data_IF_419325228478
#
_entry.id   IF_419325228478
#
_cell.length_a   1.000
_cell.length_b   1.000
_cell.length_c   1.000
_cell.angle_alpha   90.00
_cell.angle_beta   90.00
_cell.angle_gamma   90.00
#
_symmetry.space_group_name_H-M   'P 1'
#
loop_
_entity.id
_entity.type
_entity.pdbx_description
1 polymer ?
#
# COMPACT_ATOMS: atom_id res chain seq x y z
N UNK A 1 6.98 6.56 10.09
CA UNK A 1 7.59 6.03 9.31
C UNK A 1 8.53 7.53 8.11
N UNK A 2 9.48 7.25 7.99
CA UNK A 2 9.62 8.39 6.98
C UNK A 2 10.17 7.95 5.42
N UNK A 3 10.35 8.93 4.77
CA UNK A 3 10.55 8.71 3.16
C UNK A 3 11.90 8.25 3.18
N UNK A 4 12.09 7.18 1.77
CA UNK A 4 13.14 6.33 1.71
C UNK A 4 13.61 6.30 0.14
N UNK A 5 14.41 6.55 -0.78
CA UNK A 5 14.45 5.90 -2.12
C UNK A 5 13.88 4.49 -1.90
N UNK A 6 13.44 4.46 -2.86
CA UNK A 6 13.15 3.01 -3.61
C UNK A 6 14.15 1.98 -3.71
N UNK A 7 14.31 0.68 -3.03
CA UNK A 7 14.85 -0.49 -2.86
C UNK A 7 14.72 -1.33 -3.92
N UNK A 8 15.97 -1.62 -4.15
CA UNK A 8 15.64 -2.95 -5.51
C UNK A 8 15.35 -3.57 -5.07
N UNK A 9 14.62 -4.57 -3.99
CA UNK A 9 14.06 -5.78 -3.41
C UNK A 9 12.56 -5.31 -3.35
N UNK A 10 12.17 -3.60 -3.05
CA UNK A 10 10.72 -3.73 -3.12
C UNK A 10 10.12 -3.26 -4.40
N UNK A 11 11.50 -2.84 -5.58
CA UNK A 11 11.14 -2.75 -7.21
C UNK A 11 11.10 -4.35 -7.68
N UNK A 12 11.56 -5.19 -7.16
CA UNK A 12 11.73 -6.59 -7.46
C UNK A 12 10.50 -7.04 -7.04
N UNK A 13 9.77 -6.81 -6.04
CA UNK A 13 8.89 -7.40 -6.00
C UNK A 13 7.42 -6.97 -6.73
N UNK A 14 7.16 -5.74 -6.91
CA UNK A 14 5.86 -4.73 -7.61
C UNK A 14 6.54 -5.68 -9.05
N UNK A 15 5.24 -6.04 -9.51
CA UNK A 15 4.45 -7.13 -10.97
C UNK A 15 3.97 -5.71 -12.15
N UNK A 16 3.67 -4.66 -11.80
CA UNK A 16 3.47 -3.77 -12.84
C UNK A 16 4.06 -3.60 -14.11
N UNK A 17 3.96 -3.81 -15.25
CA UNK A 17 4.55 -3.86 -15.92
C UNK A 17 5.11 -2.37 -17.05
N UNK A 18 4.40 -1.65 -16.23
CA UNK A 18 5.22 -0.32 -16.60
C UNK A 18 4.74 0.67 -14.95
N UNK A 19 6.00 1.40 -14.60
CA UNK A 19 6.19 2.47 -13.33
C UNK A 19 6.29 3.62 -13.95
N UNK A 20 5.14 4.42 -13.42
CA UNK A 20 5.40 6.03 -13.94
C UNK A 20 6.05 6.45 -12.62
N UNK A 21 5.85 6.03 -11.44
CA UNK A 21 6.34 6.67 -9.71
C UNK A 21 6.07 5.53 -9.01
N UNK A 22 7.34 5.70 -7.94
CA UNK A 22 7.55 4.87 -7.02
C UNK A 22 7.78 5.61 -5.64
N UNK A 23 7.19 5.86 -4.60
CA UNK A 23 7.40 6.29 -3.23
C UNK A 23 7.90 4.98 -2.37
N UNK A 24 8.40 5.43 -1.28
CA UNK A 24 9.10 4.28 -0.08
C UNK A 24 8.55 5.21 1.00
N UNK A 25 8.66 4.15 2.06
CA UNK A 25 8.41 4.81 3.46
C UNK A 25 9.15 3.32 4.38
N UNK A 26 10.17 3.69 5.13
CA UNK A 26 10.13 2.95 6.26
C UNK A 26 10.11 3.13 7.53
N UNK A 27 9.75 2.33 8.16
CA UNK A 27 10.21 2.78 10.31
C UNK A 27 10.87 1.54 10.70
N UNK A 28 11.62 1.82 11.74
CA UNK A 28 12.01 1.22 12.59
C UNK A 28 11.55 0.98 13.56
N UNK A 29 10.55 -0.83 13.74
CA UNK A 29 9.71 -1.27 14.77
C UNK A 29 10.76 -1.23 16.07
N UNK A 30 10.39 -0.77 17.23
CA UNK A 30 11.41 -1.33 18.85
C UNK A 30 10.12 -1.93 18.65
N UNK A 31 10.80 -3.53 19.54
CA UNK A 31 10.04 -4.68 19.60
C UNK A 31 9.34 -5.48 18.72
N UNK A 32 10.26 -5.63 17.46
CA UNK A 32 9.36 -5.98 16.36
C UNK A 32 8.56 -6.96 16.63
N UNK A 33 7.17 -7.35 16.62
CA UNK A 33 6.06 -8.22 17.01
C UNK A 33 6.45 -9.73 16.23
N UNK A 34 7.40 -9.68 15.17
CA UNK A 34 7.55 -11.33 14.30
C UNK A 34 6.32 -11.24 13.22
N UNK A 35 5.61 -10.04 12.93
CA UNK A 35 4.48 -9.95 12.19
C UNK A 35 5.03 -10.11 10.43
N UNK A 36 4.25 -11.07 9.64
CA UNK A 36 4.75 -11.21 8.55
C UNK A 36 4.46 -9.70 7.66
N UNK A 37 4.89 -10.00 6.27
CA UNK A 37 4.38 -8.58 5.46
C UNK A 37 3.07 -8.44 5.58
N UNK A 38 2.20 -9.58 5.59
CA UNK A 38 0.90 -9.81 4.79
C UNK A 38 0.16 -8.94 6.44
N UNK A 39 0.73 -9.50 7.79
CA UNK A 39 -0.14 -8.87 8.80
C UNK A 39 0.00 -7.40 8.84
N UNK A 40 1.08 -7.15 8.72
CA UNK A 40 1.67 -5.78 8.70
C UNK A 40 0.58 -5.14 7.63
N UNK A 41 0.31 -5.25 6.24
CA UNK A 41 -0.62 -4.53 5.34
C UNK A 41 -1.96 -4.33 5.80
N UNK A 42 -2.69 -5.75 6.51
CA UNK A 42 -3.95 -5.78 7.40
C UNK A 42 -3.74 -5.27 8.84
N UNK A 43 -2.70 -5.15 9.43
CA UNK A 43 -2.88 -4.27 10.69
C UNK A 43 -2.69 -2.58 10.45
N UNK A 44 -1.94 -2.34 9.17
CA UNK A 44 -2.38 -0.74 8.52
C UNK A 44 -3.80 -0.27 8.44
N UNK A 45 -4.23 -1.30 7.35
CA UNK A 45 -5.35 -1.40 6.59
C UNK A 45 -6.66 -1.39 7.29
N UNK A 46 -6.86 -2.87 7.53
CA UNK A 46 -7.43 -3.50 8.61
C UNK A 46 -8.37 -3.35 9.80
N UNK A 47 -6.95 -2.58 10.46
CA UNK A 47 -6.70 -2.82 12.11
C UNK A 47 -7.17 -0.90 11.99
N UNK A 48 -7.35 -0.16 10.95
CA UNK A 48 -7.49 1.20 11.25
C UNK A 48 -8.69 1.68 11.69
N UNK A 49 -8.89 2.60 12.20
CA UNK A 49 -10.32 3.14 12.42
C UNK A 49 -11.22 3.04 11.65
N UNK A 50 -12.65 2.50 11.94
CA UNK A 50 -13.78 2.10 11.08
C UNK A 50 -14.05 3.62 9.93
N UNK A 51 -14.24 4.38 10.71
CA UNK A 51 -14.31 5.89 9.44
C UNK A 51 -13.00 5.88 8.40
N UNK A 52 -11.93 5.90 9.44
CA UNK A 52 -10.64 5.03 8.09
C UNK A 52 -11.03 4.85 6.81
N UNK A 53 -11.11 3.35 7.65
CA UNK A 53 -11.17 1.88 6.87
C UNK A 53 -12.67 2.26 5.77
N UNK A 54 -13.90 3.16 6.00
CA UNK A 54 -15.04 3.64 5.51
C UNK A 54 -14.09 4.45 4.38
N UNK A 55 -13.70 5.35 4.76
CA UNK A 55 -12.82 6.44 4.13
C UNK A 55 -12.03 5.89 2.83
N UNK A 56 -10.78 4.79 3.14
CA UNK A 56 -10.50 4.50 2.44
C UNK A 56 -11.35 3.35 1.67
N UNK A 57 -11.63 2.37 1.37
CA UNK A 57 -12.49 2.18 0.51
C UNK A 57 -13.49 2.71 -0.74
N UNK A 58 -13.89 4.35 -0.10
CA UNK A 58 -14.65 5.00 -0.65
C UNK A 58 -13.80 5.81 -1.69
N UNK A 59 -12.35 5.83 -1.37
CA UNK A 59 -11.47 7.11 -2.40
C UNK A 59 -11.13 5.75 -2.91
N UNK A 60 -10.62 4.77 -2.99
CA UNK A 60 -10.35 3.41 -3.91
C UNK A 60 -11.34 3.59 -5.40
N UNK A 61 -12.34 2.92 -4.52
CA UNK A 61 -13.49 2.35 -5.49
C UNK A 61 -14.55 3.92 -6.23
N UNK A 62 -14.19 4.70 -5.78
CA UNK A 62 -15.27 6.17 -6.12
C UNK A 62 -13.85 6.79 -6.96
N UNK A 63 -12.49 7.02 -5.65
CA UNK A 63 -12.04 8.39 -6.46
C UNK A 63 -11.08 7.64 -7.89
N UNK A 64 -10.20 6.68 -7.35
CA UNK A 64 -9.78 5.64 -8.03
C UNK A 64 -10.12 4.74 -9.28
N UNK A 65 -11.07 4.69 -9.28
CA UNK A 65 -12.41 3.91 -9.92
C UNK A 65 -11.66 2.04 -10.19
N UNK A 66 -11.57 1.47 -8.69
CA UNK A 66 -10.46 0.16 -8.46
C UNK A 66 -11.45 -0.67 -7.99
N UNK A 67 -11.63 -1.86 -8.82
CA UNK A 67 -12.39 -3.01 -8.42
C UNK A 67 -12.16 -3.45 -7.14
N UNK A 68 -12.95 -3.10 -5.58
CA UNK A 68 -12.62 -3.94 -4.78
C UNK A 68 -13.10 -5.40 -4.33
N UNK A 69 -12.19 -6.49 -4.41
CA UNK A 69 -12.78 -7.48 -4.20
C UNK A 69 -13.71 -7.56 -3.15
N UNK A 70 -13.96 -9.05 -2.64
CA UNK A 70 -14.48 -9.02 -0.81
C UNK A 70 -13.69 -8.76 0.55
N UNK A 71 -14.52 -8.62 1.14
CA UNK A 71 -13.53 -7.81 2.65
C UNK A 71 -14.88 -8.28 3.77
N UNK A 72 -14.71 -9.53 4.87
CA UNK A 72 -13.88 -9.92 4.66
C UNK A 72 -13.01 -10.73 4.19
N UNK A 73 -11.43 -11.11 3.66
CA UNK A 73 -11.06 -12.52 2.70
C UNK A 73 -9.52 -12.34 3.00
N UNK A 74 -9.26 -13.79 3.06
CA UNK A 74 -7.74 -14.31 3.01
C UNK A 74 -7.28 -13.85 1.69
N UNK A 75 -7.84 -13.73 0.68
CA UNK A 75 -7.19 -13.24 -0.82
C UNK A 75 -6.79 -12.04 -0.98
N UNK A 76 -7.50 -11.09 -0.30
CA UNK A 76 -7.65 -9.61 -0.22
C UNK A 76 -7.86 -8.75 1.22
N UNK A 77 -6.38 -7.85 1.14
CA UNK A 77 -6.34 -6.76 2.12
C UNK A 77 -7.43 -5.56 2.22
N UNK A 78 -8.48 -5.39 3.23
CA UNK A 78 -9.44 -4.27 2.78
C UNK A 78 -10.04 -4.23 1.04
N UNK A 79 -9.95 -5.41 0.81
CA UNK A 79 -10.41 -5.05 -1.27
C UNK A 79 -9.43 -5.44 -1.64
N UNK A 80 -8.04 -4.71 -1.79
CA UNK A 80 -7.05 -4.78 -2.64
C UNK A 80 -6.54 -6.23 -2.64
N UNK A 81 -6.45 -6.80 -4.12
CA UNK A 81 -5.80 -8.07 -4.00
C UNK A 81 -4.44 -8.56 -3.54
N UNK A 82 -4.26 -9.42 -3.08
CA UNK A 82 -2.98 -9.86 -2.86
C UNK A 82 -2.25 -10.66 -4.22
N UNK A 83 -1.55 -9.88 -5.03
CA UNK A 83 -1.15 -10.10 -6.22
C UNK A 83 0.23 -11.11 -6.30
N UNK A 84 1.04 -11.10 -4.87
CA UNK A 84 2.33 -11.63 -4.71
C UNK A 84 2.49 -11.79 -3.68
N UNK A 85 2.79 -13.22 -2.97
CA UNK A 85 3.90 -12.89 -1.93
C UNK A 85 5.07 -13.92 -1.98
N UNK A 86 5.65 -13.27 -1.20
CA UNK A 86 7.20 -13.87 -1.46
C UNK A 86 8.20 -13.37 -0.05
N UNK A 87 9.11 -13.92 -0.05
CA UNK A 87 10.22 -13.55 1.53
C UNK A 87 10.30 -12.52 1.53
N UNK A 88 9.62 -12.57 2.93
CA UNK A 88 9.52 -10.96 3.64
C UNK A 88 8.79 -10.09 2.74
N UNK A 89 8.28 -10.30 1.83
CA UNK A 89 7.21 -9.31 1.59
C UNK A 89 5.80 -9.77 0.88
N UNK A 90 4.72 -8.90 0.50
CA UNK A 90 3.09 -9.13 -0.17
C UNK A 90 2.76 -7.57 -0.81
N UNK A 91 2.57 -8.11 -1.83
CA UNK A 91 2.56 -7.17 -2.83
C UNK A 91 0.53 -6.99 -3.26
N UNK A 92 0.29 -5.84 -3.35
CA UNK A 92 -1.48 -5.38 -2.79
C UNK A 92 -1.57 -4.61 -4.11
N UNK A 93 -2.70 -5.22 -5.02
CA UNK A 93 -3.25 -4.31 -6.05
C UNK A 93 -4.17 -3.75 -6.59
N UNK A 94 -4.46 -2.54 -6.21
CA UNK A 94 -5.13 -1.44 -6.72
C UNK A 94 -5.45 -1.39 -7.66
N UNK A 95 -6.52 -1.75 -8.86
CA UNK A 95 -7.01 -1.99 -10.52
C UNK A 95 -7.71 -1.03 -10.56
N UNK A 96 -7.98 0.22 -11.43
CA UNK A 96 -8.83 1.59 -12.02
C UNK A 96 -8.50 1.82 -13.12
N UNK A 97 -9.36 2.50 -13.91
CA UNK A 97 -9.40 2.90 -15.72
C UNK A 97 -8.26 4.08 -15.60
N UNK A 98 -8.39 4.75 -14.26
CA UNK A 98 -7.13 6.36 -14.39
C UNK A 98 -5.77 5.16 -14.17
N UNK A 99 -5.49 4.45 -13.15
CA UNK A 99 -3.80 3.87 -12.95
C UNK A 99 -4.18 2.85 -12.27
N UNK A 100 -3.27 1.73 -12.20
CA UNK A 100 -3.17 0.83 -11.56
C UNK A 100 -1.91 1.31 -10.32
N UNK A 101 -1.95 0.74 -9.28
CA UNK A 101 -1.00 0.73 -8.13
C UNK A 101 -1.21 -0.44 -7.56
N UNK A 102 0.19 -0.63 -7.02
CA UNK A 102 0.63 -1.75 -6.02
C UNK A 102 1.26 -1.11 -4.99
N UNK A 103 0.79 -1.68 -3.47
CA UNK A 103 1.51 -1.79 -2.60
C UNK A 103 2.13 -3.04 -2.39
N UNK A 104 3.77 -2.52 -1.99
CA UNK A 104 4.62 -3.66 -1.58
C UNK A 104 5.06 -3.23 -0.15
N UNK A 105 4.98 -4.71 0.30
CA UNK A 105 4.92 -4.61 2.19
C UNK A 105 6.31 -5.11 1.96
N UNK A 106 7.46 -4.34 2.90
CA UNK A 106 8.11 -5.51 3.45
C UNK A 106 8.74 -6.07 4.90
N UNK A 107 9.48 -6.61 5.02
CA UNK A 107 10.20 -6.37 6.48
C UNK A 107 11.81 -7.10 6.27
N UNK A 108 12.44 -5.93 6.38
CA UNK A 108 14.06 -6.21 6.67
C UNK A 108 14.65 -6.32 8.11
N UNK A 109 14.52 -7.16 9.03
CA UNK A 109 14.94 -7.38 9.94
C UNK A 109 13.79 -6.57 11.22
N UNK A 110 14.11 -5.53 11.76
CA UNK A 110 13.13 -4.97 12.62
C UNK A 110 12.66 -3.63 11.90
N UNK A 111 12.91 -3.43 10.48
CA UNK A 111 12.33 -2.30 9.49
C UNK A 111 11.30 -2.88 8.82
N UNK A 112 9.97 -2.09 9.29
CA UNK A 112 8.88 -1.81 8.03
C UNK A 112 9.18 -1.16 6.89
N UNK A 113 9.17 -1.46 5.67
CA UNK A 113 9.23 -0.88 4.27
C UNK A 113 7.49 -1.08 3.19
N UNK A 114 7.34 0.04 3.09
CA UNK A 114 6.00 0.11 2.09
C UNK A 114 6.29 0.78 1.24
N UNK A 115 6.18 0.59 -0.01
CA UNK A 115 6.32 1.35 -1.65
C UNK A 115 4.99 1.43 -2.29
N UNK A 116 4.57 2.17 -2.59
CA UNK A 116 3.42 2.76 -3.71
C UNK A 116 3.93 2.31 -4.83
N UNK A 117 3.34 1.60 -6.05
CA UNK A 117 3.89 2.05 -7.40
C UNK A 117 2.65 2.38 -7.88
N UNK A 118 2.75 2.92 -9.19
CA UNK A 118 1.52 3.62 -9.79
C UNK A 118 2.36 2.92 -11.60
N UNK A 119 1.47 3.20 -12.40
CA UNK A 119 1.39 2.68 -13.32
C UNK A 119 -0.03 4.06 -14.18
N UNK A 120 -0.13 5.15 -14.52
CA UNK A 120 -1.12 5.91 -14.90
C UNK A 120 -1.67 5.88 -16.20
N UNK A 121 -2.59 6.07 -16.50
CA UNK A 121 -3.64 6.07 -17.38
C UNK A 121 -3.72 7.35 -18.15
N UNK A 122 -2.82 7.66 -18.54
CA UNK A 122 -3.04 9.10 -19.24
C UNK A 122 -2.47 10.27 -18.64
N UNK A 123 -2.91 11.03 -18.65
CA UNK A 123 -2.85 12.57 -17.81
C UNK A 123 -3.85 12.94 -16.85
N UNK A 124 -5.24 12.32 -17.04
CA UNK A 124 -6.08 12.15 -15.83
C UNK A 124 -5.44 11.14 -14.86
N UNK A 125 -5.28 10.28 -14.69
CA UNK A 125 -4.43 9.70 -13.87
C UNK A 125 -3.38 10.51 -12.94
N UNK A 126 -2.55 10.54 -13.99
CA UNK A 126 -1.61 11.49 -12.60
C UNK A 126 -2.00 12.71 -12.11
N UNK A 127 -2.80 13.49 -12.81
CA UNK A 127 -3.53 14.61 -11.99
C UNK A 127 -4.69 14.55 -10.72
N UNK A 128 -5.62 13.24 -10.51
CA UNK A 128 -5.86 12.33 -9.80
C UNK A 128 -4.70 12.32 -8.61
N UNK A 129 -3.82 11.66 -8.80
CA UNK A 129 -2.59 11.40 -8.16
C UNK A 129 -2.01 12.22 -7.55
N UNK A 130 -1.38 13.30 -8.13
CA UNK A 130 -1.03 14.69 -7.96
C UNK A 130 -1.72 15.14 -6.48
N UNK A 131 -3.14 14.94 -6.56
CA UNK A 131 -4.32 15.61 -5.70
C UNK A 131 -4.35 14.78 -4.51
N UNK A 132 -4.15 13.53 -4.85
CA UNK A 132 -4.40 12.01 -3.55
C UNK A 132 -2.74 11.76 -2.83
N UNK A 133 -1.95 12.21 -3.26
CA UNK A 133 -0.48 11.77 -3.32
C UNK A 133 -0.25 12.88 -1.24
N UNK A 134 -0.37 13.99 -1.65
CA UNK A 134 -0.35 14.48 -0.12
C UNK A 134 -1.15 13.83 1.53
N UNK A 135 -2.47 13.29 0.92
CA UNK A 135 -3.09 12.52 1.59
C UNK A 135 -2.25 11.30 1.73
N UNK A 136 -1.75 10.77 0.89
CA UNK A 136 -1.37 9.38 1.33
C UNK A 136 0.25 9.26 1.86
N UNK A 137 0.63 10.49 1.75
CA UNK A 137 1.90 10.80 2.44
C UNK A 137 1.83 11.07 3.77
N UNK A 138 0.69 11.49 4.49
CA UNK A 138 -0.04 11.59 5.61
C UNK A 138 -0.26 10.36 6.30
N UNK A 139 -1.24 9.72 5.82
CA UNK A 139 -2.03 9.09 5.93
C UNK A 139 -1.40 7.16 6.63
N UNK A 140 -0.58 6.92 5.32
CA UNK A 140 0.09 6.00 5.71
C UNK A 140 0.87 5.94 6.42
N UNK A 141 2.10 6.67 6.47
CA UNK A 141 3.16 6.48 7.77
C UNK A 141 2.27 6.70 9.30
N UNK A 142 1.15 7.34 9.31
CA UNK A 142 0.24 7.87 10.62
C UNK A 142 -0.44 6.17 10.84
N UNK A 143 -0.94 5.43 9.68
CA UNK A 143 -1.39 4.02 9.91
C UNK A 143 -0.42 3.30 10.26
N UNK A 144 0.83 3.28 10.07
CA UNK A 144 1.92 2.67 10.15
C UNK A 144 2.26 2.67 11.67
N UNK A 145 2.45 4.04 11.99
CA UNK A 145 2.78 3.89 13.38
C UNK A 145 1.60 3.65 14.25
N UNK A 146 0.24 3.32 13.98
CA UNK A 146 -0.44 2.95 14.58
C UNK A 146 -0.58 1.90 14.86
N UNK A 147 -0.23 1.18 13.65
CA UNK A 147 0.05 -0.51 13.79
C UNK A 147 0.98 -1.03 14.25
N UNK A 148 2.06 -0.65 14.71
CA UNK A 148 3.29 -0.84 15.57
C UNK A 148 3.18 -0.53 17.41
N UNK A 149 1.75 0.08 17.18
CA UNK A 149 1.77 0.44 18.68
C UNK A 149 0.92 -0.66 19.40
#
# INVERSE_FOLDING_TARGET
MRRMPVTEGLRAACTLPRIDRGTAFAATIPEFPGKSPEEWARAVFEGAPAPVRVFLRAAWRCGLGVHLGPFPSAEFVLGNEIVRTGDGSVTLEMRGPLLAAQNVVAVAGSTLEWATFLDFRGVAGRVLWSLAEPVHHRLLPALARRAAS
#
